data_IF_023699880696
#
_entry.id   IF_023699880696
#
_cell.length_a   1.000
_cell.length_b   1.000
_cell.length_c   1.000
_cell.angle_alpha   90.00
_cell.angle_beta   90.00
_cell.angle_gamma   90.00
#
_symmetry.space_group_name_H-M   'P 1'
#
loop_
_entity.id
_entity.type
_entity.pdbx_description
1 polymer ?
#
# COMPACT_ATOMS: atom_id res chain seq x y z
N UNK A 1 -11.48 23.55 10.68
CA UNK A 1 -12.22 22.86 10.27
C UNK A 1 -13.43 22.74 11.20
N UNK A 2 -14.61 22.71 11.14
CA UNK A 2 -15.40 21.93 11.75
C UNK A 2 -15.73 20.30 11.93
N UNK A 3 -16.66 19.95 12.76
CA UNK A 3 -17.28 18.44 13.14
C UNK A 3 -17.19 17.81 12.28
N UNK A 4 -18.04 18.55 11.23
CA UNK A 4 -18.32 17.20 10.20
C UNK A 4 -17.16 17.65 9.06
N UNK A 5 -16.17 18.33 8.68
CA UNK A 5 -14.98 18.14 7.75
C UNK A 5 -14.11 17.46 8.36
N UNK A 6 -13.78 17.24 9.39
CA UNK A 6 -13.05 16.29 10.34
C UNK A 6 -13.36 14.89 10.24
N UNK A 7 -15.40 14.72 10.49
CA UNK A 7 -15.41 13.37 10.84
C UNK A 7 -15.65 13.28 8.72
N UNK A 8 -15.92 13.75 7.84
CA UNK A 8 -15.43 13.04 6.44
C UNK A 8 -13.93 12.83 6.63
N UNK A 9 -13.22 13.80 6.89
CA UNK A 9 -11.21 13.46 6.68
C UNK A 9 -11.18 11.74 7.30
N UNK A 10 -11.81 11.68 8.72
CA UNK A 10 -11.51 10.16 9.45
C UNK A 10 -12.04 8.89 8.79
N UNK A 11 -13.72 9.18 7.68
CA UNK A 11 -14.28 8.05 7.16
C UNK A 11 -13.16 8.33 5.95
N UNK A 12 -12.59 9.15 5.48
CA UNK A 12 -11.61 8.78 4.33
C UNK A 12 -10.24 7.65 4.76
N UNK A 13 -9.86 7.86 5.74
CA UNK A 13 -8.71 7.44 6.27
C UNK A 13 -9.16 6.16 6.53
N UNK A 14 -10.56 5.53 7.04
CA UNK A 14 -10.76 4.44 7.41
C UNK A 14 -11.15 3.75 5.78
N UNK A 15 -11.50 4.14 4.68
CA UNK A 15 -11.65 3.99 3.51
C UNK A 15 -10.02 3.69 3.14
N UNK A 16 -9.52 4.37 3.13
CA UNK A 16 -8.10 3.90 2.46
C UNK A 16 -6.87 3.18 3.76
N UNK A 17 -7.35 3.01 4.88
CA UNK A 17 -7.06 1.99 5.35
C UNK A 17 -7.19 0.56 5.00
N UNK A 18 -8.83 0.24 4.72
CA UNK A 18 -9.69 -0.90 4.09
C UNK A 18 -8.73 -1.28 2.88
N UNK A 19 -8.79 -0.50 1.92
CA UNK A 19 -7.91 -0.61 0.59
C UNK A 19 -6.25 -1.41 1.11
N UNK A 20 -5.49 -0.51 1.74
CA UNK A 20 -4.60 -1.16 2.14
C UNK A 20 -4.87 -2.77 2.35
N UNK A 21 -5.11 -2.45 3.80
CA UNK A 21 -5.64 -4.45 4.40
C UNK A 21 -6.12 -5.20 3.14
N UNK A 22 -7.18 -5.01 1.85
CA UNK A 22 -7.86 -5.27 1.50
C UNK A 22 -6.57 -6.01 0.19
N UNK A 23 -5.87 -5.26 -0.27
CA UNK A 23 -4.99 -5.60 -1.15
C UNK A 23 -3.53 -6.46 -0.56
N UNK A 24 -3.38 -5.93 0.71
CA UNK A 24 -2.13 -6.89 1.49
C UNK A 24 -3.10 -8.41 1.85
N UNK A 25 -4.16 -8.39 1.95
CA UNK A 25 -4.88 -9.99 2.07
C UNK A 25 -5.32 -10.80 0.52
N UNK A 26 -5.53 -9.93 -0.82
CA UNK A 26 -5.00 -10.54 -2.00
C UNK A 26 -3.95 -10.46 -2.73
N UNK A 27 -2.96 -9.68 -2.23
CA UNK A 27 -1.42 -10.25 -2.41
C UNK A 27 -0.86 -11.27 -1.73
N UNK A 28 -1.57 -11.84 -0.28
CA UNK A 28 -0.75 -13.11 0.12
C UNK A 28 -1.40 -14.40 -0.38
N UNK A 29 -2.95 -13.88 -0.67
CA UNK A 29 -4.11 -15.30 -1.13
C UNK A 29 -3.34 -15.21 -2.49
N UNK A 30 -2.71 -14.85 -3.20
CA UNK A 30 -2.37 -15.02 -4.50
C UNK A 30 -3.01 -14.53 -5.49
N UNK A 31 -4.24 -13.74 -5.15
CA UNK A 31 -5.55 -13.58 -6.10
C UNK A 31 -5.40 -12.51 -6.59
N UNK A 32 -4.35 -11.09 -6.93
CA UNK A 32 -4.64 -10.02 -7.38
C UNK A 32 -4.05 -10.64 -8.84
N UNK A 33 -4.66 -10.25 -10.20
CA UNK A 33 -4.38 -10.69 -11.50
C UNK A 33 -3.64 -9.77 -11.82
N UNK A 34 -2.38 -10.40 -12.39
CA UNK A 34 -1.51 -9.12 -13.35
C UNK A 34 -2.08 -8.18 -14.24
N UNK A 35 -2.06 -7.35 -14.45
CA UNK A 35 -2.70 -6.09 -15.18
C UNK A 35 -3.28 -5.61 -14.53
N UNK A 36 -4.40 -6.26 -13.39
CA UNK A 36 -5.44 -5.83 -12.95
C UNK A 36 -5.93 -4.38 -12.11
N UNK A 37 -6.69 -3.32 -12.14
CA UNK A 37 -7.16 -1.89 -11.44
C UNK A 37 -5.98 -1.68 -10.39
N UNK A 38 -5.85 -2.42 -9.71
CA UNK A 38 -5.33 -2.30 -8.73
C UNK A 38 -3.79 -3.31 -7.87
N UNK A 39 -2.66 -2.36 -8.08
CA UNK A 39 -1.99 -3.28 -7.50
C UNK A 39 -0.42 -2.27 -7.56
N UNK A 40 0.81 -2.96 -6.92
CA UNK A 40 2.07 -2.12 -6.40
C UNK A 40 2.67 -2.12 -8.06
N UNK A 41 2.50 -1.06 -8.97
CA UNK A 41 2.93 -0.89 -10.58
C UNK A 41 4.29 -0.34 -10.39
N UNK A 42 5.71 -1.02 -10.35
CA UNK A 42 7.02 -0.58 -10.55
C UNK A 42 7.24 -1.35 -12.43
N UNK A 43 8.32 -0.68 -13.20
CA UNK A 43 8.86 -1.51 -14.34
C UNK A 43 9.03 -2.90 -13.91
N UNK A 44 9.67 -3.68 -12.47
CA UNK A 44 10.07 -4.62 -12.92
C UNK A 44 8.63 -5.73 -12.11
N UNK A 45 7.83 -5.31 -11.02
CA UNK A 45 6.47 -5.52 -10.83
C UNK A 45 5.52 -6.54 -12.62
N UNK A 46 5.83 -5.33 -13.28
CA UNK A 46 5.30 -5.25 -14.62
C UNK A 46 5.50 -6.37 -15.73
N UNK A 47 6.76 -6.80 -15.47
CA UNK A 47 7.70 -6.94 -16.50
C UNK A 47 7.31 -8.76 -16.49
N UNK A 48 6.67 -9.84 -15.91
CA UNK A 48 5.71 -10.64 -16.05
C UNK A 48 5.42 -11.09 -15.23
N UNK A 49 4.30 -12.33 -14.86
CA UNK A 49 3.42 -12.89 -13.67
C UNK A 49 4.16 -13.05 -12.53
N UNK A 50 5.48 -13.76 -12.59
CA UNK A 50 6.47 -14.53 -11.76
C UNK A 50 6.45 -13.13 -11.07
N UNK A 51 7.24 -12.02 -11.17
CA UNK A 51 8.02 -10.59 -10.74
C UNK A 51 6.30 -10.36 -10.33
N UNK A 52 5.78 -10.12 -10.90
CA UNK A 52 4.14 -9.58 -10.41
C UNK A 52 3.90 -10.22 -8.66
N UNK A 53 4.24 -11.25 -8.80
CA UNK A 53 3.67 -12.03 -7.46
C UNK A 53 4.62 -11.84 -6.26
N UNK A 54 5.86 -12.20 -6.56
CA UNK A 54 7.08 -12.11 -6.02
C UNK A 54 7.33 -10.48 -5.08
N UNK A 55 6.62 -9.63 -6.22
CA UNK A 55 6.91 -8.23 -5.62
C UNK A 55 5.52 -7.87 -4.73
N UNK A 56 4.28 -8.47 -5.09
CA UNK A 56 3.05 -7.96 -3.86
C UNK A 56 3.26 -8.91 -2.79
N UNK A 57 3.58 -10.21 -2.88
CA UNK A 57 3.88 -10.73 -1.53
C UNK A 57 5.23 -10.57 -0.65
N UNK A 58 6.16 -9.79 -1.53
CA UNK A 58 7.19 -8.90 -0.74
C UNK A 58 6.41 -8.09 0.01
N UNK A 59 5.74 -6.95 -1.07
CA UNK A 59 5.05 -5.66 -0.52
C UNK A 59 3.89 -5.53 0.62
N UNK A 60 3.24 -6.70 0.65
CA UNK A 60 2.02 -6.93 1.45
C UNK A 60 2.23 -6.81 2.55
N UNK A 61 3.19 -7.63 3.64
CA UNK A 61 3.71 -7.09 4.90
C UNK A 61 3.44 -5.76 5.35
N UNK A 62 4.09 -4.62 4.81
CA UNK A 62 4.16 -3.73 4.95
C UNK A 62 2.71 -3.31 4.61
N UNK A 63 2.31 -3.14 3.54
CA UNK A 63 0.58 -2.32 3.18
C UNK A 63 -0.45 -2.99 4.68
N UNK A 64 -0.20 -3.86 4.90
CA UNK A 64 -0.93 -4.67 6.05
C UNK A 64 -0.75 -3.67 7.22
N UNK A 65 0.26 -3.79 7.84
CA UNK A 65 0.90 -2.38 8.95
C UNK A 65 0.66 -1.44 8.45
N UNK A 66 0.79 -0.34 7.41
CA UNK A 66 0.25 0.83 7.74
C UNK A 66 -1.08 0.55 7.51
N UNK A 67 -1.84 -0.26 6.95
CA UNK A 67 -3.26 0.11 7.02
C UNK A 67 -4.43 -0.35 8.05
N UNK A 68 -3.39 -1.08 8.98
CA UNK A 68 -3.76 -1.87 10.18
C UNK A 68 -3.67 -0.07 11.33
N UNK A 69 -2.12 0.10 11.03
CA UNK A 69 -1.88 1.53 11.75
C UNK A 69 -2.35 2.34 11.08
N UNK A 70 -3.31 2.56 10.30
CA UNK A 70 -4.06 4.15 10.00
C UNK A 70 -5.20 3.81 10.45
N UNK A 71 -5.85 2.66 10.07
CA UNK A 71 -7.04 2.44 10.78
C UNK A 71 -7.42 2.18 12.56
N UNK A 72 -6.18 2.02 13.39
CA UNK A 72 -5.76 2.10 14.44
C UNK A 72 -5.93 4.23 15.18
N UNK A 73 -5.32 4.65 13.90
CA UNK A 73 -5.19 6.15 13.90
C UNK A 73 -6.61 6.61 13.84
N UNK A 74 -7.52 6.30 12.61
CA UNK A 74 -8.90 6.59 12.12
C UNK A 74 -10.00 6.23 13.62
N UNK A 75 -9.61 5.09 14.55
CA UNK A 75 -10.76 4.96 15.38
C UNK A 75 -10.38 5.91 17.03
N UNK A 76 -8.73 6.06 17.01
CA UNK A 76 -8.04 7.11 18.03
C UNK A 76 -8.75 8.80 17.61
N UNK A 77 -8.90 8.99 16.24
CA UNK A 77 -9.35 10.42 15.92
C UNK A 77 -11.01 10.30 16.02
N UNK A 78 -11.94 9.39 15.49
CA UNK A 78 -12.88 9.25 16.13
C UNK A 78 -13.31 9.31 17.43
N UNK A 79 -12.81 8.72 18.23
CA UNK A 79 -13.04 8.69 19.64
C UNK A 79 -12.70 10.56 20.24
N UNK A 80 -11.35 11.10 19.79
CA UNK A 80 -11.15 12.13 20.42
C UNK A 80 -12.72 13.11 19.38
N UNK A 81 -12.77 13.08 18.86
CA UNK A 81 -13.65 14.08 18.35
C UNK A 81 -15.32 13.81 18.52
N UNK A 82 -15.59 12.67 18.92
CA UNK A 82 -17.15 12.35 19.18
C UNK A 82 -17.05 12.11 20.74
N UNK A 83 -16.34 12.23 21.59
CA UNK A 83 -16.26 11.71 23.13
C UNK A 83 -15.66 13.29 23.59
N UNK A 84 -14.27 13.39 23.42
CA UNK A 84 -14.13 15.09 23.59
C UNK A 84 -14.01 15.84 23.13
N UNK A 85 -14.72 15.80 21.98
CA UNK A 85 -15.36 16.89 20.76
C UNK A 85 -14.31 18.15 20.54
N UNK A 86 -13.57 17.23 19.96
CA UNK A 86 -12.15 18.08 20.49
C UNK A 86 -11.76 17.83 18.64
N UNK A 87 -11.78 18.68 17.56
CA UNK A 87 -11.76 18.72 16.29
C UNK A 87 -10.20 18.66 16.03
N UNK A 88 -9.60 19.83 16.33
CA UNK A 88 -7.89 20.10 15.62
C UNK A 88 -7.30 18.81 16.41
N UNK A 89 -7.18 17.94 17.46
CA UNK A 89 -6.59 17.30 17.87
C UNK A 89 -6.83 15.88 17.04
N UNK A 90 -8.17 15.59 17.04
CA UNK A 90 -8.85 14.60 15.99
C UNK A 90 -8.68 14.80 14.51
N UNK A 91 -8.10 15.94 13.67
CA UNK A 91 -7.94 16.11 12.66
C UNK A 91 -6.41 15.74 12.94
N UNK A 92 -5.46 16.06 13.26
CA UNK A 92 -4.09 16.21 13.96
C UNK A 92 -3.15 14.45 13.66
N UNK A 93 -4.13 13.49 14.10
CA UNK A 93 -4.46 12.12 14.14
C UNK A 93 -4.55 11.83 13.34
N UNK A 94 -5.43 12.19 12.30
CA UNK A 94 -6.11 11.59 11.60
C UNK A 94 -5.04 11.85 10.24
N UNK A 95 -4.63 13.00 10.46
CA UNK A 95 -3.47 13.53 8.78
C UNK A 95 -2.05 12.56 9.51
N UNK A 96 -2.11 12.35 10.73
CA UNK A 96 -0.29 11.12 11.03
C UNK A 96 -1.16 9.98 10.73
N UNK A 97 -2.15 9.60 10.42
CA UNK A 97 -2.66 8.37 9.87
C UNK A 97 -2.59 8.11 8.25
N UNK A 98 -2.73 9.38 7.83
CA UNK A 98 -2.35 9.29 6.07
C UNK A 98 -1.22 9.61 6.19
N UNK A 99 0.17 10.00 7.00
CA UNK A 99 1.33 9.81 6.51
C UNK A 99 2.00 8.75 6.98
N UNK A 100 1.29 8.47 7.65
CA UNK A 100 1.83 6.64 8.07
C UNK A 100 1.53 5.57 7.02
N UNK A 101 0.54 5.88 6.19
CA UNK A 101 -0.35 4.97 5.42
C UNK A 101 0.55 5.74 4.07
N UNK A 102 0.78 6.44 3.20
CA UNK A 102 1.64 6.85 2.74
C UNK A 102 2.96 6.55 2.95
N UNK A 103 3.89 6.39 3.70
CA UNK A 103 5.47 5.83 4.19
C UNK A 103 4.96 4.83 3.56
N UNK A 104 4.28 3.58 4.39
CA UNK A 104 4.19 1.97 3.68
C UNK A 104 3.68 1.75 2.35
N UNK A 105 3.17 2.77 2.21
CA UNK A 105 3.09 2.57 0.35
C UNK A 105 4.65 3.02 -0.16
N UNK A 106 5.19 3.69 0.04
CA UNK A 106 6.49 4.16 -0.50
C UNK A 106 7.41 2.48 -0.22
N UNK A 107 6.96 2.48 0.94
CA UNK A 107 8.45 1.15 1.20
C UNK A 107 8.02 0.15 0.99
N UNK A 108 6.46 -0.10 0.96
CA UNK A 108 6.02 -1.03 -0.13
C UNK A 108 6.55 -1.68 -1.68
N UNK A 109 6.09 0.04 -2.27
CA UNK A 109 7.02 -0.34 -3.45
C UNK A 109 7.99 -0.36 -3.92
N UNK A 110 8.92 -0.30 -2.64
CA UNK A 110 10.56 -0.27 -3.12
C UNK A 110 10.99 -1.38 -2.77
N UNK A 111 10.28 -2.63 -1.47
CA UNK A 111 10.50 -3.63 -1.58
C UNK A 111 9.82 -4.49 -1.92
N UNK A 112 8.95 -4.24 -2.60
CA UNK A 112 8.09 -5.04 -4.10
C UNK A 112 8.84 -5.06 -5.61
N UNK A 113 9.43 -3.97 -5.70
CA UNK A 113 10.44 -3.50 -7.02
C UNK A 113 11.95 -4.47 -6.54
N UNK A 114 12.18 -4.49 -5.27
CA UNK A 114 13.70 -5.23 -5.07
C UNK A 114 13.00 -6.55 -5.21
N UNK A 115 12.00 -7.57 -4.67
CA UNK A 115 11.63 -8.58 -4.92
C UNK A 115 11.70 -9.03 -6.44
N UNK A 116 10.87 -8.18 -6.88
CA UNK A 116 10.30 -8.39 -8.19
C UNK A 116 11.47 -8.23 -9.60
N UNK A 117 13.02 -7.57 -9.53
CA UNK A 117 14.30 -6.93 -10.20
C UNK A 117 14.98 -8.54 -10.37
N UNK A 118 15.11 -9.36 -9.91
CA UNK A 118 15.62 -10.47 -10.21
C UNK A 118 14.69 -11.23 -11.18
N UNK A 119 13.61 -11.10 -10.83
CA UNK A 119 12.57 -12.19 -11.83
C UNK A 119 12.41 -11.21 -13.27
N UNK A 120 12.55 -10.03 -12.84
CA UNK A 120 12.21 -9.25 -14.30
C UNK A 120 13.24 -9.69 -15.27
N UNK A 121 14.22 -9.43 -15.47
CA UNK A 121 15.55 -10.02 -16.51
C UNK A 121 15.01 -11.24 -16.94
N UNK A 122 14.73 -12.54 -16.48
CA UNK A 122 14.07 -13.59 -17.23
C UNK A 122 13.06 -13.68 -18.55
N UNK A 123 12.68 -12.25 -18.54
CA UNK A 123 11.42 -12.73 -19.85
C UNK A 123 12.10 -12.65 -21.15
N UNK A 124 11.23 -12.72 -22.77
CA UNK A 124 11.87 -13.27 -24.28
C UNK A 124 12.18 -12.30 -24.40
N UNK A 125 13.47 -11.25 -23.95
CA UNK A 125 13.88 -10.43 -24.47
C UNK A 125 15.55 -10.28 -23.93
N UNK A 126 16.05 -11.06 -23.30
CA UNK A 126 16.79 -10.89 -23.14
C UNK A 126 18.18 -11.30 -23.85
N UNK A 127 18.63 -10.14 -24.66
CA UNK A 127 19.66 -10.01 -25.73
C UNK A 127 20.60 -11.96 -25.58
N UNK A 128 20.80 -12.32 -26.32
CA UNK A 128 21.92 -13.33 -26.45
C UNK A 128 23.41 -12.24 -25.99
N UNK A 129 23.86 -12.36 -25.37
CA UNK A 129 25.55 -12.12 -25.50
C UNK A 129 26.01 -12.65 -26.50
N UNK A 130 26.10 -12.33 -27.54
CA UNK A 130 27.41 -13.07 -28.72
C UNK A 130 28.36 -13.28 -27.91
N UNK A 131 28.53 -14.33 -27.57
CA UNK A 131 29.99 -14.96 -27.51
C UNK A 131 30.75 -14.83 -29.07
N UNK A 132 31.80 -13.91 -29.51
CA UNK A 132 33.01 -13.98 -30.03
C UNK A 132 33.81 -13.86 -29.25
N UNK A 133 34.86 -15.07 -29.18
CA UNK A 133 36.13 -15.26 -29.83
C UNK A 133 37.17 -15.07 -29.12
#
# INVERSE_FOLDING_TARGET
MDIGGVAVNVVGLVLVSAVFLSVAGAAKAGTLPPNGAVGIRTRATKANDAAWYAGHIAGAPVLKLGGAGGLVLAVVAAAVLIIARASTPALVISLAGYAAILAAAIISAVKANAAARPLAGGGPGGRPSSSSS
#
